data_IF_609537811351
#
_entry.id   IF_609537811351
#
_cell.length_a   1.000
_cell.length_b   1.000
_cell.length_c   1.000
_cell.angle_alpha   90.00
_cell.angle_beta   90.00
_cell.angle_gamma   90.00
#
_symmetry.space_group_name_H-M   'P 1'
#
loop_
_entity.id
_entity.type
_entity.pdbx_description
1 polymer ?
#
# COMPACT_ATOMS: atom_id res chain seq x y z
N UNK A 1 -9.66 56.42 9.94
CA UNK A 1 -9.94 54.76 10.32
C UNK A 1 -8.52 54.56 8.82
N UNK A 2 -7.49 53.79 9.40
CA UNK A 2 -6.87 53.22 8.44
C UNK A 2 -7.15 51.88 8.10
N UNK A 3 -7.23 51.56 6.69
CA UNK A 3 -7.81 50.39 6.12
C UNK A 3 -6.95 49.08 6.06
N UNK A 4 -7.44 48.36 7.21
CA UNK A 4 -6.68 47.43 7.86
C UNK A 4 -6.95 46.20 6.18
N UNK A 5 -5.30 46.09 6.13
CA UNK A 5 -4.82 45.26 5.04
C UNK A 5 -4.92 44.06 4.88
N UNK A 6 -5.80 43.29 4.28
CA UNK A 6 -6.13 41.98 4.27
C UNK A 6 -4.38 41.16 3.99
N UNK A 7 -4.33 40.22 5.28
CA UNK A 7 -2.99 39.75 5.02
C UNK A 7 -3.44 38.52 3.95
N UNK A 8 -2.39 38.31 2.53
CA UNK A 8 -2.51 38.07 1.29
C UNK A 8 -2.81 36.31 1.75
N UNK A 9 -3.34 35.94 1.16
CA UNK A 9 -3.91 33.81 1.25
C UNK A 9 -2.56 33.42 0.80
N UNK A 10 -1.17 32.88 1.48
CA UNK A 10 -0.02 32.21 0.89
C UNK A 10 -0.96 31.26 0.56
N UNK A 11 -0.24 30.83 -0.52
CA UNK A 11 -0.58 29.95 -1.43
C UNK A 11 -0.05 28.64 -0.73
N UNK A 12 -1.10 27.56 0.27
CA UNK A 12 -0.63 26.43 0.96
C UNK A 12 -0.33 25.54 0.83
N UNK A 13 -0.43 25.19 -0.48
CA UNK A 13 -0.35 24.47 -1.76
C UNK A 13 0.89 24.34 -2.18
N UNK A 14 1.77 25.30 -1.88
CA UNK A 14 3.46 25.45 -2.38
C UNK A 14 4.28 24.17 -1.36
N UNK A 15 4.12 24.23 -0.18
CA UNK A 15 4.81 23.85 0.72
C UNK A 15 4.47 22.18 0.32
N UNK A 16 3.37 21.87 0.35
CA UNK A 16 2.85 20.57 0.17
C UNK A 16 3.30 19.44 -1.50
N UNK A 17 3.41 21.02 -2.61
CA UNK A 17 3.95 20.48 -3.88
C UNK A 17 6.18 20.06 -3.37
N UNK A 18 5.65 21.39 -3.10
CA UNK A 18 7.57 20.78 -2.85
C UNK A 18 7.66 19.41 -1.87
N UNK A 19 7.28 19.19 -1.05
CA UNK A 19 7.30 17.87 0.16
C UNK A 19 7.18 16.65 -1.01
N UNK A 20 5.59 17.02 -1.82
CA UNK A 20 5.92 15.59 -2.81
C UNK A 20 7.07 15.48 -3.80
N UNK A 21 7.86 16.67 -4.40
CA UNK A 21 8.80 16.49 -5.27
C UNK A 21 10.46 16.01 -4.58
N UNK A 22 10.10 16.17 -3.06
CA UNK A 22 11.35 16.16 -2.37
C UNK A 22 11.58 14.42 -2.07
N UNK A 23 9.96 13.71 -2.14
CA UNK A 23 9.92 12.31 -2.21
C UNK A 23 10.06 11.48 -3.29
N UNK A 24 9.36 12.18 -4.87
CA UNK A 24 9.12 11.82 -5.95
C UNK A 24 10.46 11.73 -6.49
N UNK A 25 11.12 12.81 -6.93
CA UNK A 25 12.53 13.23 -7.28
C UNK A 25 13.47 11.25 -6.91
N UNK A 26 13.59 11.13 -5.81
CA UNK A 26 14.68 9.90 -5.21
C UNK A 26 14.14 9.24 -5.49
N UNK A 27 12.80 8.79 -5.33
CA UNK A 27 11.84 7.57 -6.02
C UNK A 27 12.16 7.54 -7.57
N UNK A 28 12.01 8.36 -8.78
CA UNK A 28 11.96 8.60 -9.73
C UNK A 28 13.45 8.27 -10.40
N UNK A 29 14.55 8.83 -9.98
CA UNK A 29 15.83 8.71 -10.11
C UNK A 29 16.42 7.22 -9.85
N UNK A 30 15.90 6.20 -8.86
CA UNK A 30 16.63 5.34 -8.78
C UNK A 30 15.49 4.29 -9.65
N UNK A 31 14.66 4.70 -9.78
CA UNK A 31 13.89 3.87 -10.53
C UNK A 31 14.24 4.09 -12.28
N UNK A 32 15.22 5.07 -12.50
CA UNK A 32 15.34 5.36 -14.34
C UNK A 32 15.83 3.97 -15.03
N UNK A 33 16.40 2.76 -14.60
CA UNK A 33 17.15 1.83 -15.32
C UNK A 33 15.85 0.54 -15.65
N UNK A 34 14.59 0.92 -14.95
CA UNK A 34 13.86 -0.21 -14.69
C UNK A 34 12.77 0.48 -15.82
N UNK A 35 12.35 1.69 -15.94
CA UNK A 35 11.26 2.86 -16.88
C UNK A 35 11.06 1.68 -18.11
N UNK A 36 12.17 0.78 -18.21
CA UNK A 36 11.69 0.20 -19.84
C UNK A 36 11.38 -1.30 -19.58
N UNK A 37 11.57 -1.85 -18.29
CA UNK A 37 11.16 -3.27 -17.63
C UNK A 37 10.23 -4.00 -18.25
N UNK A 38 10.08 -4.97 -18.89
CA UNK A 38 8.94 -5.58 -19.32
C UNK A 38 7.71 -5.84 -18.21
N UNK A 39 6.60 -6.10 -18.62
CA UNK A 39 5.98 -6.53 -17.71
C UNK A 39 5.74 -8.02 -16.74
N UNK A 40 5.84 -8.29 -15.43
CA UNK A 40 5.87 -9.26 -14.75
C UNK A 40 4.37 -9.83 -14.08
N UNK A 41 4.82 -11.12 -14.02
CA UNK A 41 3.62 -11.99 -13.23
C UNK A 41 2.01 -11.37 -13.49
N UNK A 42 1.37 -11.25 -12.60
CA UNK A 42 -0.14 -10.37 -13.14
C UNK A 42 0.02 -9.27 -13.24
N UNK A 43 0.59 -8.66 -13.99
CA UNK A 43 0.59 -7.61 -14.86
C UNK A 43 0.43 -8.05 -15.98
N UNK A 44 1.68 -9.09 -16.66
CA UNK A 44 1.13 -9.86 -17.97
C UNK A 44 -0.28 -10.31 -18.13
N UNK A 45 -0.11 -11.43 -16.37
CA UNK A 45 -1.52 -12.11 -16.67
C UNK A 45 -3.00 -11.70 -16.39
N UNK A 46 -2.92 -10.64 -15.99
CA UNK A 46 -4.40 -9.64 -15.42
C UNK A 46 -4.62 -7.74 -15.83
N UNK A 47 -3.53 -7.70 -15.21
CA UNK A 47 -3.65 -6.13 -14.83
C UNK A 47 -3.70 -4.95 -16.42
N UNK A 48 -2.50 -5.60 -17.08
CA UNK A 48 -2.63 -4.58 -18.55
C UNK A 48 -3.42 -5.65 -19.33
N UNK A 49 -3.69 -6.93 -19.37
CA UNK A 49 -4.77 -6.78 -20.32
C UNK A 49 -5.90 -6.18 -20.03
N UNK A 50 -6.72 -6.71 -18.58
CA UNK A 50 -7.77 -5.92 -18.47
C UNK A 50 -7.65 -4.24 -18.41
N UNK A 51 -7.08 -3.54 -18.53
CA UNK A 51 -6.61 -1.78 -18.67
C UNK A 51 -6.70 -1.78 -20.21
N UNK A 52 -5.89 -2.37 -21.05
CA UNK A 52 -6.23 -2.47 -22.77
C UNK A 52 -7.41 -2.53 -22.97
N UNK A 53 -8.00 -3.82 -22.64
CA UNK A 53 -9.98 -4.32 -23.22
C UNK A 53 -10.30 -2.91 -22.30
N UNK A 54 -10.35 -2.19 -21.02
CA UNK A 54 -10.65 -0.95 -20.93
C UNK A 54 -10.68 -0.12 -22.17
N UNK A 55 -9.10 0.23 -22.06
CA UNK A 55 -8.63 1.32 -23.01
C UNK A 55 -9.27 1.03 -24.22
N UNK A 56 -9.21 -0.36 -24.91
CA UNK A 56 -9.54 -0.04 -26.22
C UNK A 56 -11.13 -0.19 -26.72
N UNK A 57 -11.83 -0.80 -25.70
CA UNK A 57 -13.44 -1.00 -26.05
C UNK A 57 -13.74 -0.88 -25.01
N UNK A 58 -13.41 -0.11 -24.06
CA UNK A 58 -14.30 0.44 -23.00
C UNK A 58 -14.99 -0.93 -21.70
N UNK A 59 -14.25 -1.83 -22.20
CA UNK A 59 -15.08 -3.10 -21.28
C UNK A 59 -14.22 -3.05 -19.90
N UNK A 60 -14.95 -2.84 -18.89
CA UNK A 60 -14.98 -2.90 -17.56
C UNK A 60 -15.03 -4.22 -16.90
N UNK A 61 -15.02 -5.27 -17.72
CA UNK A 61 -15.11 -6.62 -17.18
C UNK A 61 -13.88 -6.99 -18.29
N UNK A 62 -12.72 -7.87 -18.09
CA UNK A 62 -11.67 -8.61 -18.45
C UNK A 62 -12.24 -9.29 -19.72
N UNK A 63 -11.90 -9.18 -20.89
CA UNK A 63 -12.51 -10.08 -21.94
C UNK A 63 -10.74 -10.87 -22.67
N UNK A 64 -9.93 -10.29 -22.38
CA UNK A 64 -8.64 -10.93 -22.64
C UNK A 64 -7.89 -11.54 -21.79
N UNK A 65 -8.73 -11.83 -20.67
CA UNK A 65 -7.97 -12.57 -19.29
C UNK A 65 -9.11 -13.01 -18.21
N UNK A 66 -8.94 -14.16 -17.89
CA UNK A 66 -9.96 -14.35 -16.76
C UNK A 66 -10.54 -13.19 -16.06
N UNK A 67 -11.78 -13.35 -15.51
CA UNK A 67 -12.61 -12.43 -15.06
C UNK A 67 -12.24 -12.54 -13.31
N UNK A 68 -11.89 -11.58 -12.08
CA UNK A 68 -11.82 -11.98 -11.38
C UNK A 68 -12.50 -10.72 -10.21
N UNK A 69 -12.61 -10.86 -9.32
CA UNK A 69 -13.30 -10.46 -7.96
C UNK A 69 -12.76 -9.17 -7.81
N UNK A 70 -11.74 -8.23 -8.67
CA UNK A 70 -10.85 -6.93 -8.33
C UNK A 70 -11.72 -6.06 -9.22
N UNK A 71 -12.13 -5.12 -8.45
CA UNK A 71 -12.37 -3.74 -9.38
C UNK A 71 -11.85 -3.10 -9.82
N UNK A 72 -12.08 -2.49 -11.13
CA UNK A 72 -11.05 -2.17 -12.12
C UNK A 72 -11.00 -0.47 -11.68
N UNK A 73 -10.17 -0.30 -10.67
CA UNK A 73 -10.18 1.26 -9.91
C UNK A 73 -8.38 1.33 -10.67
N UNK A 74 -7.40 0.31 -10.68
CA UNK A 74 -6.09 0.49 -11.28
C UNK A 74 -6.10 0.35 -12.96
N UNK A 75 -7.22 -0.42 -13.43
CA UNK A 75 -7.11 -0.23 -14.94
C UNK A 75 -7.82 1.16 -15.28
N UNK A 76 -8.98 1.82 -14.46
CA UNK A 76 -9.26 2.86 -15.24
C UNK A 76 -8.33 4.41 -14.51
N UNK A 77 -7.43 4.06 -13.61
CA UNK A 77 -6.35 4.93 -13.31
C UNK A 77 -5.17 4.81 -14.62
N UNK A 78 -4.93 3.76 -14.65
CA UNK A 78 -3.48 3.39 -15.93
C UNK A 78 -4.64 3.70 -17.04
N UNK A 79 -5.88 3.56 -17.62
CA UNK A 79 -6.35 4.16 -18.79
C UNK A 79 -6.54 5.43 -18.61
N UNK A 80 -6.63 6.66 -18.10
CA UNK A 80 -6.47 8.20 -17.35
C UNK A 80 -4.92 8.30 -18.12
N UNK A 81 -3.57 7.66 -17.85
CA UNK A 81 -2.57 8.03 -18.20
C UNK A 81 -2.04 7.44 -19.82
N UNK A 82 -2.82 6.25 -20.00
CA UNK A 82 -2.63 5.97 -21.56
C UNK A 82 -3.40 7.10 -22.51
N UNK A 83 -5.13 7.33 -22.28
CA UNK A 83 -5.24 8.33 -22.91
C UNK A 83 -4.86 9.53 -22.92
N UNK A 84 -4.09 10.57 -22.38
CA UNK A 84 -3.19 11.33 -21.97
C UNK A 84 -1.74 11.50 -22.66
N UNK A 85 -1.36 10.03 -22.58
CA UNK A 85 0.52 9.74 -23.17
C UNK A 85 0.68 8.92 -24.03
N UNK A 86 -0.64 8.48 -24.36
CA UNK A 86 -0.16 7.11 -24.79
C UNK A 86 0.18 5.96 -24.14
N UNK A 87 -0.46 4.62 -24.76
CA UNK A 87 0.27 2.84 -24.54
C UNK A 87 1.48 3.05 -24.40
N UNK A 88 2.44 2.97 -23.37
CA UNK A 88 3.72 2.24 -23.34
C UNK A 88 4.32 1.75 -22.00
N UNK A 89 5.05 0.83 -21.98
CA UNK A 89 5.75 0.34 -20.54
C UNK A 89 6.21 1.89 -19.72
N UNK A 90 6.78 2.32 -19.83
CA UNK A 90 7.25 3.45 -19.45
C UNK A 90 6.38 4.42 -18.79
N UNK A 91 5.10 4.51 -19.70
CA UNK A 91 4.09 5.45 -18.99
C UNK A 91 3.19 4.56 -17.93
N UNK A 92 3.28 3.48 -18.18
CA UNK A 92 2.87 2.64 -16.90
C UNK A 92 3.53 2.53 -15.72
N UNK A 93 5.18 2.68 -15.99
CA UNK A 93 5.94 2.56 -14.82
C UNK A 93 5.98 4.08 -14.19
N UNK A 94 5.78 4.77 -14.78
CA UNK A 94 5.77 6.13 -14.62
C UNK A 94 4.48 6.44 -13.62
N UNK A 95 3.46 6.38 -14.21
CA UNK A 95 1.93 6.11 -13.42
C UNK A 95 1.94 5.79 -11.96
N UNK A 96 2.57 4.61 -12.09
CA UNK A 96 2.94 3.60 -10.84
C UNK A 96 3.74 4.40 -9.97
N UNK A 97 4.66 5.13 -10.33
CA UNK A 97 5.81 6.06 -9.34
C UNK A 97 5.22 7.08 -9.23
N UNK A 98 4.44 7.95 -10.03
CA UNK A 98 3.35 8.88 -9.16
C UNK A 98 2.60 8.30 -7.65
N UNK A 99 1.78 7.06 -7.46
CA UNK A 99 1.38 6.62 -6.54
C UNK A 99 2.44 6.16 -5.61
N UNK A 100 3.40 6.26 -5.79
CA UNK A 100 4.55 5.81 -4.98
C UNK A 100 4.95 6.62 -4.00
N UNK A 101 4.93 7.73 -5.13
CA UNK A 101 5.73 9.07 -4.70
C UNK A 101 4.47 9.43 -3.36
N UNK A 102 2.92 9.58 -4.38
CA UNK A 102 2.01 9.94 -2.72
C UNK A 102 2.27 8.96 -1.42
N UNK A 103 2.75 7.75 -1.80
CA UNK A 103 2.30 6.99 -0.90
C UNK A 103 3.58 7.40 0.58
N UNK A 104 5.01 7.49 -0.30
CA UNK A 104 5.93 8.28 0.46
C UNK A 104 5.36 9.67 1.17
N UNK A 105 5.21 10.38 0.62
CA UNK A 105 4.13 11.74 0.95
C UNK A 105 3.22 11.53 2.27
N UNK A 106 2.28 10.65 1.91
CA UNK A 106 1.23 10.31 2.83
C UNK A 106 1.85 9.59 4.55
N UNK A 107 2.78 9.16 4.37
CA UNK A 107 3.57 8.24 4.74
C UNK A 107 3.95 9.42 5.85
N UNK A 108 4.79 10.20 5.66
CA UNK A 108 5.29 11.78 5.83
C UNK A 108 4.25 12.31 6.83
N UNK A 109 3.33 12.56 6.47
CA UNK A 109 1.95 13.63 6.63
C UNK A 109 1.27 12.71 7.92
N UNK A 110 1.53 11.30 8.07
CA UNK A 110 0.70 10.25 8.76
C UNK A 110 1.98 10.52 9.80
N UNK A 111 3.13 10.36 10.02
CA UNK A 111 4.18 10.22 10.45
C UNK A 111 4.40 11.46 12.11
N UNK A 112 3.90 12.58 11.05
CA UNK A 112 3.92 14.08 11.91
C UNK A 112 2.69 13.67 12.43
N UNK A 113 1.29 13.30 12.29
CA UNK A 113 0.53 13.22 12.92
C UNK A 113 0.28 12.29 13.98
N UNK A 114 0.83 10.83 13.99
CA UNK A 114 1.31 10.17 14.97
C UNK A 114 2.25 10.29 15.84
N UNK A 115 3.26 10.69 15.46
CA UNK A 115 4.15 11.41 16.45
C UNK A 115 3.79 12.37 17.30
N UNK A 116 2.83 13.35 17.86
CA UNK A 116 2.08 14.06 17.93
C UNK A 116 2.25 13.46 19.79
N UNK A 117 3.14 14.30 20.62
CA UNK A 117 3.43 14.26 22.03
C UNK A 117 4.60 13.34 22.46
N UNK A 118 5.53 12.87 21.03
CA UNK A 118 6.87 12.82 21.01
C UNK A 118 8.38 13.56 20.57
N UNK A 119 8.66 14.06 21.32
CA UNK A 119 9.87 14.84 21.25
C UNK A 119 10.58 14.27 20.40
N UNK A 120 11.13 14.49 19.48
CA UNK A 120 12.54 14.47 18.81
C UNK A 120 12.09 12.80 17.90
N UNK A 121 10.39 12.63 17.54
CA UNK A 121 10.63 11.85 16.55
C UNK A 121 10.75 12.14 14.96
N UNK A 122 11.46 11.24 14.39
CA UNK A 122 11.78 11.94 13.09
C UNK A 122 11.04 11.91 11.61
N UNK A 123 10.02 12.47 11.63
CA UNK A 123 9.07 12.23 10.72
C UNK A 123 9.59 11.98 9.12
N UNK A 124 11.00 11.92 8.58
CA UNK A 124 11.40 11.60 7.83
C UNK A 124 11.74 9.98 7.92
N UNK A 125 12.03 9.85 9.23
CA UNK A 125 12.85 8.17 9.19
C UNK A 125 11.72 7.68 8.51
N UNK A 126 10.12 7.49 8.54
CA UNK A 126 9.33 6.74 7.91
C UNK A 126 9.46 6.16 6.36
N UNK A 127 8.96 7.39 6.01
CA UNK A 127 9.38 7.36 4.37
C UNK A 127 10.86 6.90 3.67
N UNK A 128 11.79 7.42 4.95
CA UNK A 128 12.94 6.82 4.19
C UNK A 128 13.24 5.37 4.83
N UNK A 129 12.61 4.57 5.27
CA UNK A 129 12.59 3.11 5.99
C UNK A 129 11.92 2.64 4.68
N UNK A 130 10.54 3.17 4.29
CA UNK A 130 9.86 2.72 3.44
C UNK A 130 10.42 2.82 2.28
N UNK A 131 11.27 3.79 1.30
CA UNK A 131 12.30 3.52 0.18
C UNK A 131 13.07 2.96 0.03
N UNK A 132 13.91 2.36 0.98
CA UNK A 132 14.45 1.52 1.59
C UNK A 132 13.89 0.34 1.35
N UNK A 133 12.63 -0.14 1.48
CA UNK A 133 12.30 -1.73 1.97
C UNK A 133 12.02 -2.21 0.20
N UNK A 134 12.57 -2.95 0.08
CA UNK A 134 12.55 -4.17 -0.98
C UNK A 134 11.58 -4.03 -1.62
N UNK A 135 10.04 -4.60 -1.03
CA UNK A 135 8.81 -4.50 -1.40
C UNK A 135 8.14 -3.47 -1.63
N UNK A 136 8.45 -2.11 -0.96
CA UNK A 136 7.79 -0.84 -1.41
C UNK A 136 8.75 -0.72 -3.05
N UNK A 137 10.10 -0.49 -3.07
CA UNK A 137 10.47 -0.32 -4.20
C UNK A 137 10.17 -1.36 -5.57
N UNK A 138 10.06 -2.45 -5.36
CA UNK A 138 9.62 -3.35 -6.42
C UNK A 138 8.30 -2.61 -6.82
N UNK A 139 7.18 -2.62 -5.88
CA UNK A 139 5.99 -3.19 -6.21
C UNK A 139 5.57 -1.50 -6.33
N UNK A 140 6.41 -0.37 -6.09
CA UNK A 140 6.11 1.35 -6.81
C UNK A 140 6.24 1.28 -8.00
N UNK A 141 6.44 0.26 -9.25
CA UNK A 141 6.73 0.35 -10.41
C UNK A 141 6.20 -0.58 -10.82
N UNK A 142 5.38 -1.34 -10.11
CA UNK A 142 4.59 -2.38 -11.23
C UNK A 142 3.11 -2.13 -11.14
N UNK A 143 2.20 -2.24 -11.72
CA UNK A 143 1.15 -2.11 -12.54
C UNK A 143 0.08 -3.13 -11.54
N UNK A 144 0.64 -3.61 -10.39
CA UNK A 144 -0.73 -3.86 -9.35
C UNK A 144 -1.23 -3.48 -8.43
N UNK A 145 -2.36 -4.06 -7.64
CA UNK A 145 -3.35 -3.58 -6.80
C UNK A 145 -3.18 -2.66 -5.21
N UNK A 146 -1.86 -3.62 -4.68
CA UNK A 146 -0.96 -3.41 -3.19
C UNK A 146 -0.75 -1.65 -3.47
N UNK A 147 -0.15 -1.29 -4.58
CA UNK A 147 0.58 0.00 -4.40
C UNK A 147 -0.89 1.06 -4.30
N UNK A 148 -1.41 0.91 -4.91
CA UNK A 148 -2.70 2.25 -4.89
C UNK A 148 -3.66 1.75 -3.36
N UNK A 149 -3.65 0.42 -3.38
CA UNK A 149 -4.09 0.42 -1.78
C UNK A 149 -3.76 0.61 -0.97
N UNK A 150 -2.58 0.53 -0.79
CA UNK A 150 -1.48 1.11 0.65
C UNK A 150 -1.80 2.64 0.50
N UNK A 151 -1.39 3.66 -0.50
CA UNK A 151 -1.70 5.13 -0.96
C UNK A 151 -3.29 4.91 -0.50
N UNK A 152 -4.39 4.71 -0.95
CA UNK A 152 -5.92 5.11 -0.41
C UNK A 152 -5.60 4.71 1.26
N UNK A 153 -5.39 3.75 1.56
CA UNK A 153 -5.13 3.41 3.04
C UNK A 153 -4.52 4.47 3.77
N UNK A 154 -3.57 4.49 3.54
CA UNK A 154 -3.05 6.20 4.39
C UNK A 154 -3.80 7.37 3.90
N UNK A 155 -4.59 7.59 2.61
CA UNK A 155 -5.21 8.86 3.08
C UNK A 155 -6.31 8.69 3.40
N UNK A 156 -6.96 7.34 3.78
CA UNK A 156 -8.21 7.96 4.33
C UNK A 156 -7.89 7.90 6.06
N UNK A 157 -6.70 6.86 6.31
CA UNK A 157 -6.41 6.58 7.40
C UNK A 157 -6.30 8.64 8.03
N UNK A 158 -5.46 9.32 7.45
CA UNK A 158 -4.94 10.81 7.09
C UNK A 158 -6.34 11.62 7.67
N UNK A 159 -7.06 11.44 6.74
CA UNK A 159 -8.34 11.97 6.68
C UNK A 159 -8.74 11.95 7.64
N UNK A 160 -9.35 10.45 8.02
CA UNK A 160 -9.82 10.14 9.46
C UNK A 160 -9.65 10.89 10.84
N UNK A 161 -8.60 10.88 10.62
CA UNK A 161 -7.64 11.10 12.04
C UNK A 161 -7.47 12.71 12.15
N UNK A 162 -8.00 13.36 11.24
CA UNK A 162 -7.77 14.46 10.79
C UNK A 162 -9.65 15.22 10.84
N UNK A 163 -10.50 14.16 11.61
CA UNK A 163 -12.24 13.89 11.46
C UNK A 163 -12.56 14.55 10.12
N UNK A 164 -12.32 14.35 8.83
CA UNK A 164 -12.61 14.76 7.64
C UNK A 164 -13.59 13.47 7.39
N UNK A 165 -14.39 13.01 7.49
CA UNK A 165 -14.99 11.80 8.06
C UNK A 165 -15.59 11.37 6.14
N UNK A 166 -16.29 12.59 5.57
CA UNK A 166 -16.23 12.37 4.58
C UNK A 166 -15.65 12.25 3.61
N UNK A 167 -14.66 12.82 3.51
CA UNK A 167 -13.38 12.55 2.52
C UNK A 167 -12.48 11.02 2.84
N UNK A 168 -12.68 11.21 4.27
CA UNK A 168 -12.02 9.66 4.23
C UNK A 168 -13.28 8.34 4.28
N UNK A 169 -14.24 8.81 3.97
CA UNK A 169 -15.32 7.71 3.21
C UNK A 169 -15.01 7.77 1.63
N UNK A 170 -14.97 8.98 0.82
CA UNK A 170 -14.33 9.17 -0.54
C UNK A 170 -13.02 8.45 -0.47
N UNK A 171 -12.78 8.77 0.19
CA UNK A 171 -11.23 8.12 -0.27
C UNK A 171 -11.20 6.66 0.10
N UNK A 172 -12.08 5.87 1.31
CA UNK A 172 -11.89 4.64 1.08
C UNK A 172 -13.04 4.22 -0.20
N UNK A 173 -14.16 4.50 -0.82
CA UNK A 173 -14.49 4.40 -2.13
C UNK A 173 -13.90 4.22 -3.08
N UNK A 174 -12.97 5.02 -3.15
CA UNK A 174 -11.41 4.68 -4.55
C UNK A 174 -10.91 3.05 -3.58
N UNK A 175 -10.36 3.27 -2.92
CA UNK A 175 -9.82 2.17 -2.00
C UNK A 175 -10.48 0.68 -2.15
N UNK A 176 -11.48 0.84 -1.82
CA UNK A 176 -12.69 -0.46 -2.25
C UNK A 176 -12.86 -1.09 -3.56
N UNK A 177 -13.04 -0.20 -4.72
CA UNK A 177 -13.03 0.44 -6.12
C UNK A 177 -11.03 -0.08 -6.76
N UNK A 178 -10.34 0.07 -5.92
CA UNK A 178 -8.95 -0.58 -6.04
C UNK A 178 -8.63 -1.92 -5.82
N UNK A 179 -8.87 -2.17 -4.35
CA UNK A 179 -9.02 -3.78 -4.16
C UNK A 179 -10.13 -3.91 -3.09
N UNK A 180 -10.61 -5.19 -3.34
CA UNK A 180 -12.36 -5.01 -2.25
C UNK A 180 -11.75 -5.62 -0.89
N UNK A 181 -10.59 -6.25 -0.84
CA UNK A 181 -9.79 -6.45 0.52
C UNK A 181 -9.65 -5.26 0.99
N UNK A 182 -9.40 -3.98 0.74
CA UNK A 182 -9.58 -2.59 1.31
C UNK A 182 -10.66 -2.09 2.00
N UNK A 183 -12.06 -2.89 1.81
CA UNK A 183 -13.61 -2.69 2.76
C UNK A 183 -13.16 -2.90 4.33
N UNK A 184 -11.57 -3.22 4.57
CA UNK A 184 -11.93 -3.54 6.12
C UNK A 184 -11.46 -2.23 6.92
N UNK A 185 -10.67 -1.07 5.85
CA UNK A 185 -10.28 -0.04 6.72
C UNK A 185 -11.58 0.58 6.70
N UNK A 186 -12.19 0.96 5.80
CA UNK A 186 -13.65 2.15 6.32
C UNK A 186 -14.98 0.89 7.34
N UNK A 187 -14.46 -0.26 7.48
CA UNK A 187 -14.99 -1.50 8.58
C UNK A 187 -14.51 -0.81 9.95
N UNK A 188 -13.03 -0.60 10.12
CA UNK A 188 -12.84 -0.51 11.26
C UNK A 188 -13.64 1.38 11.85
N UNK A 189 -13.27 1.87 10.51
CA UNK A 189 -13.30 3.61 10.87
C UNK A 189 -14.72 3.28 10.98
N UNK A 190 -16.12 2.52 10.89
CA UNK A 190 -17.50 2.94 10.87
C UNK A 190 -17.44 2.08 12.29
N UNK A 191 -16.94 0.89 12.81
CA UNK A 191 -16.58 0.83 14.22
C UNK A 191 -16.08 1.55 15.35
N UNK A 192 -15.06 2.49 14.95
CA UNK A 192 -14.78 3.17 15.65
C UNK A 192 -15.58 4.27 16.25
N UNK A 193 -16.21 5.05 14.92
CA UNK A 193 -16.92 5.71 15.29
C UNK A 193 -18.30 5.23 15.77
N UNK A 194 -18.92 4.49 15.89
CA UNK A 194 -19.99 3.11 16.65
C UNK A 194 -19.77 3.26 18.01
N UNK A 195 -18.67 3.16 18.11
CA UNK A 195 -18.14 2.69 19.76
C UNK A 195 -17.98 4.12 20.55
N UNK A 196 -17.94 4.98 19.84
CA UNK A 196 -17.78 6.36 19.96
C UNK A 196 -19.79 7.03 20.15
N UNK A 197 -20.39 6.32 19.55
CA UNK A 197 -21.60 6.90 19.56
C UNK A 197 -22.32 7.94 18.46
N UNK A 198 -20.86 8.15 17.94
CA UNK A 198 -21.08 8.84 16.95
C UNK A 198 -22.16 8.35 15.60
N UNK A 199 -23.04 8.13 15.65
CA UNK A 199 -23.94 7.72 14.52
C UNK A 199 -24.34 8.16 12.80
N UNK A 200 -24.54 9.39 12.94
CA UNK A 200 -24.27 10.26 11.81
C UNK A 200 -22.88 10.06 11.16
N UNK A 201 -21.90 9.94 12.08
CA UNK A 201 -20.74 9.83 11.19
C UNK A 201 -20.00 9.01 10.41
N UNK A 202 -20.67 7.67 11.33
CA UNK A 202 -20.42 5.92 10.67
C UNK A 202 -20.78 6.35 9.44
N UNK A 203 -22.34 7.13 9.42
CA UNK A 203 -23.02 6.50 8.30
C UNK A 203 -22.70 6.74 7.36
N UNK A 204 -21.23 7.64 7.12
CA UNK A 204 -20.27 7.75 5.89
C UNK A 204 -19.34 6.54 5.30
N UNK A 205 -19.43 5.69 6.69
CA UNK A 205 -18.54 4.34 5.58
C UNK A 205 -19.22 3.17 5.25
N UNK A 206 -21.14 3.77 5.00
CA UNK A 206 -21.46 2.61 4.86
C UNK A 206 -21.00 2.99 3.02
N UNK A 207 -21.08 4.26 2.06
CA UNK A 207 -20.45 4.39 1.14
C UNK A 207 -19.25 3.29 0.31
N UNK A 208 -18.60 3.04 0.47
CA UNK A 208 -17.31 2.40 0.59
C UNK A 208 -18.15 0.63 -0.05
N UNK A 209 -19.00 -0.14 1.27
CA UNK A 209 -19.92 -0.84 1.37
C UNK A 209 -20.30 -1.15 -0.15
N UNK A 210 -21.62 -0.10 -0.23
CA UNK A 210 -22.41 0.34 -1.29
C UNK A 210 -21.33 0.23 -3.10
N UNK A 211 -20.32 0.79 -2.85
CA UNK A 211 -19.53 0.55 -3.71
C UNK A 211 -18.93 -0.45 -4.26
N UNK A 212 -18.55 -1.38 -3.58
CA UNK A 212 -18.35 -2.58 -4.13
C UNK A 212 -19.33 -3.34 -4.19
N UNK A 213 -20.73 -3.36 -3.74
CA UNK A 213 -21.79 -4.25 -3.95
C UNK A 213 -22.15 -4.01 -5.23
N UNK A 214 -22.11 -2.57 -5.56
CA UNK A 214 -22.12 -1.94 -7.45
C UNK A 214 -21.71 -2.37 -8.20
N UNK A 215 -20.50 -2.71 -7.48
CA UNK A 215 -19.34 -3.30 -8.52
C UNK A 215 -19.78 -5.00 -8.57
N UNK A 216 -19.91 -5.94 -7.28
CA UNK A 216 -20.45 -7.62 -7.51
C UNK A 216 -21.55 -7.23 -8.08
N UNK A 217 -22.38 -6.88 -8.60
CA UNK A 217 -23.81 -6.55 -9.04
C UNK A 217 -23.52 -6.35 -11.15
N UNK A 218 -22.18 -5.76 -11.23
CA UNK A 218 -21.73 -5.53 -12.12
C UNK A 218 -21.56 -6.71 -13.13
N UNK A 219 -19.97 -7.32 -12.04
CA UNK A 219 -19.45 -8.35 -12.61
C UNK A 219 -20.51 -9.53 -12.65
N UNK A 220 -21.45 -9.55 -11.52
CA UNK A 220 -22.10 -11.06 -11.75
C UNK A 220 -22.76 -11.17 -12.87
N UNK A 221 -23.47 -9.91 -12.95
CA UNK A 221 -24.29 -9.53 -14.56
C UNK A 221 -23.64 -10.08 -15.66
N UNK A 222 -22.56 -9.64 -15.56
CA UNK A 222 -21.49 -9.85 -16.65
C UNK A 222 -20.95 -11.26 -17.18
N UNK A 223 -20.71 -11.86 -15.95
CA UNK A 223 -19.97 -13.28 -15.66
C UNK A 223 -20.75 -14.18 -15.21
N UNK A 224 -22.27 -13.83 -14.64
CA UNK A 224 -22.87 -15.23 -14.45
C UNK A 224 -22.69 -15.59 -12.67
N UNK A 225 -21.14 -14.63 -12.39
CA UNK A 225 -20.62 -15.35 -10.67
C UNK A 225 -20.51 -13.86 -10.49
N UNK A 226 -20.55 -14.18 -8.87
CA UNK A 226 -20.66 -13.19 -8.02
C UNK A 226 -18.56 -12.48 -7.54
N UNK A 227 -18.23 -13.77 -7.52
CA UNK A 227 -16.66 -13.37 -7.20
C UNK A 227 -15.70 -13.79 -8.73
N UNK A 228 -16.42 -12.98 -9.96
CA UNK A 228 -15.59 -13.40 -11.24
C UNK A 228 -15.77 -15.21 -11.74
N UNK A 229 -14.17 -15.78 -12.12
CA UNK A 229 -14.21 -16.85 -12.40
C UNK A 229 -14.39 -17.76 -11.12
N UNK A 230 -15.05 -19.26 -10.85
CA UNK A 230 -14.96 -19.58 -10.02
C UNK A 230 -13.54 -20.65 -9.58
N UNK A 231 -12.70 -20.85 -10.76
CA UNK A 231 -11.54 -21.10 -10.04
C UNK A 231 -11.04 -20.40 -8.99
N UNK A 232 -10.67 -19.61 -9.69
CA UNK A 232 -10.21 -17.71 -8.94
C UNK A 232 -10.66 -17.78 -7.87
N UNK A 233 -12.42 -18.19 -7.64
CA UNK A 233 -12.99 -17.55 -5.73
C UNK A 233 -12.47 -19.11 -5.31
N UNK A 234 -12.80 -20.02 -5.92
CA UNK A 234 -12.15 -21.35 -5.02
C UNK A 234 -10.80 -21.11 -4.38
N UNK A 235 -9.81 -20.48 -5.36
CA UNK A 235 -8.15 -21.03 -4.50
C UNK A 235 -8.25 -20.02 -3.76
N UNK A 236 -9.04 -18.59 -4.37
CA UNK A 236 -8.90 -17.30 -3.32
C UNK A 236 -9.73 -17.12 -1.45
N UNK A 237 -10.77 -17.81 -1.59
CA UNK A 237 -11.27 -18.21 -1.06
C UNK A 237 -11.62 -19.17 0.22
N UNK A 238 -11.91 -20.44 -1.12
CA UNK A 238 -12.61 -22.05 -0.57
C UNK A 238 -10.97 -22.39 0.42
N UNK A 239 -10.15 -22.69 -0.67
CA UNK A 239 -9.06 -23.15 -0.18
C UNK A 239 -8.14 -22.39 1.20
N UNK A 240 -7.97 -21.06 0.54
CA UNK A 240 -7.92 -20.13 1.75
C UNK A 240 -8.49 -20.04 2.99
N UNK A 241 -9.15 -20.62 3.29
CA UNK A 241 -10.44 -20.53 4.69
C UNK A 241 -9.87 -22.11 4.88
N UNK A 242 -8.96 -22.79 4.55
CA UNK A 242 -8.60 -23.85 5.28
C UNK A 242 -7.94 -23.81 6.81
N UNK A 243 -7.78 -24.04 7.95
CA UNK A 243 -7.65 -23.57 9.28
C UNK A 243 -5.42 -23.39 9.05
N UNK A 244 -5.08 -24.78 8.46
CA UNK A 244 -4.01 -24.46 8.85
C UNK A 244 -3.58 -23.74 7.40
N UNK A 245 -3.47 -23.22 6.90
CA UNK A 245 -3.37 -22.07 5.64
C UNK A 245 -3.87 -21.17 5.90
N UNK A 246 -4.71 -20.90 7.11
CA UNK A 246 -4.84 -19.35 7.51
C UNK A 246 -3.56 -19.52 8.71
N UNK A 247 -3.62 -20.62 9.63
CA UNK A 247 -2.42 -20.31 10.58
C UNK A 247 -1.06 -19.95 10.04
N UNK A 248 -0.86 -20.42 9.26
CA UNK A 248 0.47 -20.48 8.54
C UNK A 248 0.69 -18.92 7.61
N UNK A 249 -0.23 -18.76 6.68
CA UNK A 249 -0.51 -17.33 6.23
C UNK A 249 -0.13 -16.21 7.59
N UNK A 250 -0.95 -16.29 8.52
CA UNK A 250 -0.70 -15.55 10.02
C UNK A 250 0.50 -15.31 10.17
N UNK A 251 1.08 -16.47 10.19
CA UNK A 251 2.46 -17.09 10.90
C UNK A 251 3.28 -16.30 10.13
N UNK A 252 3.71 -16.05 8.57
CA UNK A 252 4.65 -15.75 8.09
C UNK A 252 4.02 -14.48 7.67
N UNK A 253 2.55 -14.15 7.69
CA UNK A 253 2.71 -12.54 7.27
C UNK A 253 2.97 -11.32 8.84
N UNK A 254 3.20 -12.14 10.09
CA UNK A 254 3.46 -11.39 11.61
C UNK A 254 5.30 -11.81 11.27
N UNK A 255 5.85 -12.78 10.97
CA UNK A 255 7.21 -12.76 10.15
C UNK A 255 7.85 -12.03 9.14
N UNK A 256 6.97 -11.78 8.51
CA UNK A 256 7.67 -11.16 7.28
C UNK A 256 7.71 -9.37 7.72
N UNK A 257 6.23 -8.95 8.25
CA UNK A 257 6.02 -7.85 8.99
C UNK A 257 7.15 -7.21 9.82
N UNK A 258 7.20 -7.90 11.02
CA UNK A 258 8.40 -7.84 12.00
C UNK A 258 9.80 -7.88 12.14
N UNK A 259 10.05 -9.44 11.50
CA UNK A 259 11.58 -9.87 11.49
C UNK A 259 12.34 -9.91 10.27
N UNK A 260 11.30 -9.96 9.19
CA UNK A 260 12.02 -10.39 7.61
C UNK A 260 13.04 -9.02 7.41
N UNK A 261 13.81 -8.73 6.43
CA UNK A 261 14.53 -7.74 5.91
C UNK A 261 15.06 -6.94 7.29
N UNK A 262 15.59 -8.11 8.18
CA UNK A 262 16.14 -6.82 9.17
C UNK A 262 15.45 -6.18 10.15
N UNK A 263 14.11 -6.27 10.15
CA UNK A 263 12.75 -5.31 10.72
C UNK A 263 13.10 -5.64 12.14
N UNK A 264 13.11 -6.76 12.46
CA UNK A 264 13.47 -7.30 13.97
C UNK A 264 14.13 -6.03 14.84
N UNK A 265 15.36 -5.18 14.12
CA UNK A 265 15.65 -4.19 14.64
C UNK A 265 14.89 -2.88 15.20
N UNK A 266 14.43 -3.04 14.25
CA UNK A 266 12.57 -2.09 14.81
C UNK A 266 11.45 -2.40 15.35
N UNK A 267 11.74 -3.74 15.48
CA UNK A 267 11.02 -4.71 16.30
C UNK A 267 11.48 -4.41 17.76
N UNK A 268 12.57 -5.03 18.55
CA UNK A 268 12.85 -4.89 19.65
C UNK A 268 13.57 -3.78 19.70
N UNK A 269 13.46 -2.34 19.12
CA UNK A 269 13.90 -1.10 19.71
C UNK A 269 12.03 -0.92 20.08
N UNK A 270 11.18 -1.12 19.21
CA UNK A 270 9.64 -0.96 19.74
C UNK A 270 9.79 -1.67 21.14
N UNK A 271 9.62 -2.82 21.42
CA UNK A 271 9.73 -3.52 22.49
C UNK A 271 10.35 -2.54 23.79
N UNK A 272 11.43 -2.47 23.47
CA UNK A 272 12.26 -1.95 24.48
C UNK A 272 11.65 -0.50 24.85
N UNK A 273 11.23 0.36 23.87
CA UNK A 273 10.56 1.29 24.09
C UNK A 273 9.13 1.56 24.89
N UNK A 274 8.44 -0.04 24.48
CA UNK A 274 7.38 0.18 25.39
C UNK A 274 7.40 0.14 26.95
N UNK A 275 8.74 0.10 27.28
CA UNK A 275 8.70 -0.12 28.71
C UNK A 275 8.52 1.39 29.31
N UNK A 276 8.76 2.34 28.32
CA UNK A 276 8.97 3.22 28.80
C UNK A 276 7.62 4.02 28.77
N UNK A 277 6.95 4.79 30.09
CA UNK A 277 5.01 4.84 30.49
C UNK A 277 4.66 6.22 29.07
N UNK A 278 5.88 6.81 28.97
CA UNK A 278 5.59 7.89 28.23
C UNK A 278 5.75 7.71 26.62
N UNK A 279 6.01 6.67 26.32
CA UNK A 279 5.83 6.02 24.27
C UNK A 279 4.78 4.96 24.73
N UNK A 280 4.36 4.49 26.18
CA UNK A 280 3.18 3.77 26.31
C UNK A 280 1.86 4.79 25.82
N UNK A 281 2.20 6.13 26.18
CA UNK A 281 1.10 6.50 26.50
C UNK A 281 0.79 6.96 24.48
N UNK A 282 1.59 7.71 24.06
CA UNK A 282 1.36 7.68 23.06
C UNK A 282 0.54 6.66 21.95
N UNK A 283 0.81 5.35 21.96
CA UNK A 283 0.86 4.42 21.59
C UNK A 283 -1.48 3.77 22.26
N UNK A 284 -1.50 4.24 23.54
CA UNK A 284 -2.83 4.26 23.56
C UNK A 284 -3.81 5.08 23.36
N UNK A 285 -2.79 6.26 22.83
CA UNK A 285 -3.94 7.30 22.46
C UNK A 285 -4.91 6.93 21.12
N UNK A 286 -6.33 8.06 21.07
CA UNK A 286 -7.02 7.43 20.57
C UNK A 286 -6.81 7.01 18.99
N UNK A 287 -5.76 8.19 17.95
CA UNK A 287 -5.43 7.78 16.79
C UNK A 287 -4.53 6.60 16.96
N UNK A 288 -3.96 6.11 17.42
CA UNK A 288 -3.08 5.15 17.62
C UNK A 288 -3.64 3.74 17.61
N UNK A 289 -4.95 3.59 18.79
CA UNK A 289 -5.60 2.63 18.96
C UNK A 289 -6.16 2.23 17.65
N UNK A 290 -6.98 3.58 16.38
CA UNK A 290 -7.58 3.49 15.10
C UNK A 290 -6.13 2.46 14.18
N UNK A 291 -5.23 3.33 14.03
CA UNK A 291 -4.01 3.06 13.51
C UNK A 291 -3.81 1.24 13.47
N UNK A 292 -3.28 1.07 14.77
CA UNK A 292 -3.43 -0.40 15.33
C UNK A 292 -4.09 -1.06 14.76
N UNK A 293 -5.73 -1.16 15.03
CA UNK A 293 -6.78 -1.70 14.51
C UNK A 293 -7.42 -1.99 12.97
N UNK A 294 -6.52 -0.71 12.30
CA UNK A 294 -6.78 -0.80 11.18
C UNK A 294 -5.59 -2.09 10.67
N UNK A 295 -4.16 -1.69 10.59
CA UNK A 295 -3.18 -2.97 10.81
C UNK A 295 -3.27 -4.31 11.20
N UNK A 296 -3.98 -4.92 12.21
CA UNK A 296 -4.17 -5.85 12.55
C UNK A 296 -5.77 -6.18 11.90
N UNK A 297 -6.47 -5.73 11.49
CA UNK A 297 -7.55 -6.23 10.95
C UNK A 297 -7.33 -5.97 9.13
N UNK A 298 -5.92 -5.69 8.62
CA UNK A 298 -5.79 -6.16 7.29
C UNK A 298 -4.79 -7.37 7.61
N UNK A 299 -3.88 -7.35 8.78
CA UNK A 299 -3.13 -8.75 8.54
C UNK A 299 -4.27 -10.19 8.91
N UNK A 300 -5.00 -9.33 9.75
CA UNK A 300 -6.25 -10.91 9.83
C UNK A 300 -7.01 -11.00 8.62
N UNK A 301 -7.29 -9.67 7.73
CA UNK A 301 -8.02 -10.16 6.56
C UNK A 301 -7.34 -11.18 5.21
N UNK A 302 -5.61 -10.67 5.32
CA UNK A 302 -5.04 -10.92 4.68
C UNK A 302 -4.58 -11.96 4.75
N UNK A 303 -4.83 -13.07 5.95
CA UNK A 303 -4.26 -14.88 6.62
C UNK A 303 -5.26 -14.74 6.29
N UNK A 304 -6.67 -14.74 6.12
CA UNK A 304 -7.60 -15.47 6.15
C UNK A 304 -8.18 -15.69 4.80
N UNK A 305 -8.11 -14.55 3.84
CA UNK A 305 -8.39 -14.59 2.54
C UNK A 305 -7.40 -14.71 1.29
N UNK A 306 -7.10 -15.06 0.37
CA UNK A 306 -6.00 -15.37 -0.37
C UNK A 306 -5.00 -16.33 -0.56
N UNK A 307 -5.66 -16.83 -1.59
CA UNK A 307 -5.12 -18.64 -2.11
C UNK A 307 -3.10 -18.38 -1.82
N UNK A 308 -2.75 -17.19 -2.30
CA UNK A 308 -0.98 -17.02 -2.70
C UNK A 308 -0.88 -15.89 -1.16
N UNK A 309 -0.10 -16.54 -0.87
CA UNK A 309 1.23 -15.78 0.33
C UNK A 309 1.88 -15.08 0.08
N UNK A 310 1.35 -13.87 -0.48
CA UNK A 310 2.04 -12.75 -1.40
C UNK A 310 2.56 -11.67 -0.16
N UNK A 311 3.70 -11.43 0.07
CA UNK A 311 4.44 -10.27 1.20
C UNK A 311 3.65 -9.12 0.50
N UNK A 312 3.22 -8.54 -0.36
CA UNK A 312 2.78 -7.29 -1.15
C UNK A 312 1.27 -6.98 -0.28
N UNK A 313 0.29 -7.99 -0.10
CA UNK A 313 -0.38 -7.51 0.80
C UNK A 313 -0.69 -6.83 2.24
N UNK A 314 0.82 -6.93 2.33
CA UNK A 314 1.09 -6.14 3.77
C UNK A 314 1.73 -4.79 3.25
N UNK A 315 2.02 -4.10 1.94
CA UNK A 315 2.01 -3.35 1.59
C UNK A 315 1.37 -1.82 2.94
N UNK A 316 0.09 -2.00 1.93
CA UNK A 316 -0.79 -0.57 3.29
C UNK A 316 -0.68 -1.00 4.69
N UNK A 317 -0.09 -1.71 5.26
CA UNK A 317 0.53 -1.82 7.29
C UNK A 317 2.21 -1.89 7.16
N UNK A 318 3.04 -1.84 6.07
CA UNK A 318 4.27 -1.38 6.38
C UNK A 318 4.82 0.01 6.72
N UNK A 319 4.28 0.76 6.02
CA UNK A 319 4.26 2.74 6.06
C UNK A 319 3.76 2.61 8.13
N UNK A 320 2.75 1.88 8.47
CA UNK A 320 2.47 1.91 9.81
C UNK A 320 3.28 1.20 11.02
N UNK A 321 4.13 0.46 10.42
CA UNK A 321 5.29 -0.17 11.16
C UNK A 321 6.16 0.49 11.22
N UNK A 322 6.58 1.43 9.86
CA UNK A 322 7.73 2.21 9.90
C UNK A 322 7.59 3.79 10.79
N UNK A 323 6.16 4.04 11.06
CA UNK A 323 5.76 5.61 11.74
C UNK A 323 6.30 4.75 13.49
N UNK A 324 5.82 3.41 14.01
CA UNK A 324 5.75 3.13 14.83
C UNK A 324 7.63 2.84 15.44
N UNK A 325 8.22 2.27 14.31
CA UNK A 325 9.62 1.85 14.65
C UNK A 325 10.44 3.49 14.67
N UNK A 326 10.06 4.40 14.52
CA UNK A 326 10.27 5.94 14.16
C UNK A 326 9.93 6.59 15.90
N UNK A 327 9.10 6.83 16.05
CA UNK A 327 8.77 6.84 17.30
C UNK A 327 9.78 5.87 18.76
N UNK A 328 9.59 4.80 18.46
CA UNK A 328 10.38 3.80 19.15
C UNK A 328 11.69 4.28 19.35
N UNK A 329 12.56 4.67 17.98
CA UNK A 329 13.93 5.02 17.98
C UNK A 329 14.33 6.38 18.54
N UNK A 330 12.98 7.13 18.62
CA UNK A 330 13.18 8.53 19.61
C UNK A 330 13.11 8.46 21.07
N UNK A 331 12.90 7.26 21.83
CA UNK A 331 13.54 7.03 23.49
C UNK A 331 14.74 6.43 23.19
N UNK A 332 15.17 6.16 22.08
CA UNK A 332 17.01 5.90 22.93
C UNK A 332 18.03 7.35 22.55
N UNK A 333 18.76 7.11 23.23
CA UNK A 333 19.97 8.19 23.04
C UNK A 333 20.38 8.19 21.70
N UNK A 334 20.59 9.32 20.92
CA UNK A 334 20.99 9.26 19.76
C UNK A 334 22.14 8.44 19.03
N UNK A 335 22.93 8.75 19.39
CA UNK A 335 23.89 7.39 19.26
C UNK A 335 23.93 6.00 18.59
N UNK A 336 22.68 5.29 19.44
CA UNK A 336 21.78 4.07 19.59
C UNK A 336 21.01 4.24 18.43
N UNK A 337 20.19 5.36 18.61
CA UNK A 337 19.06 5.59 17.71
C UNK A 337 19.36 5.76 16.00
N UNK A 338 20.63 6.37 16.10
CA UNK A 338 21.44 6.46 15.12
C UNK A 338 22.00 5.40 14.23
N UNK A 339 22.21 4.34 15.04
CA UNK A 339 23.22 3.32 14.75
C UNK A 339 22.23 2.06 14.37
N UNK A 340 20.99 1.87 14.74
CA UNK A 340 20.17 1.29 15.17
C UNK A 340 19.08 1.85 13.67
N UNK A 341 18.69 2.98 12.69
CA UNK A 341 18.42 3.45 11.97
C UNK A 341 19.65 3.18 10.48
N UNK A 342 20.76 3.19 10.80
CA UNK A 342 22.18 2.84 10.16
C UNK A 342 21.55 1.44 9.48
N UNK A 343 21.75 0.71 10.43
CA UNK A 343 21.78 -1.02 10.49
C UNK A 343 20.18 -1.30 9.60
N UNK A 344 19.09 -0.63 9.98
CA UNK A 344 18.20 -0.91 9.40
C UNK A 344 18.13 -0.30 8.02
N UNK A 345 18.42 0.54 7.70
CA UNK A 345 18.47 0.85 6.22
C UNK A 345 19.45 0.07 5.44
N UNK A 346 20.08 0.30 6.35
CA UNK A 346 21.68 -0.67 5.28
C UNK A 346 21.37 -2.59 5.11
N UNK A 347 20.26 -3.07 5.85
CA UNK A 347 19.86 -4.32 5.83
C UNK A 347 18.92 -4.26 4.88
N UNK A 348 18.00 -3.64 4.80
CA UNK A 348 16.69 -3.13 3.97
C UNK A 348 16.93 -3.00 2.41
N UNK A 349 18.07 -2.04 2.47
CA UNK A 349 19.13 -1.87 0.91
C UNK A 349 19.59 -3.27 0.64
N UNK A 350 20.70 -3.90 1.74
CA UNK A 350 20.99 -5.35 0.99
C UNK A 350 20.03 -6.36 0.05
N UNK A 351 19.09 -6.24 1.34
CA UNK A 351 17.77 -7.21 0.98
C UNK A 351 16.87 -7.27 -0.65
N UNK A 352 17.47 -5.73 -1.13
CA UNK A 352 16.95 -5.34 -2.66
C UNK A 352 18.26 -6.61 -3.52
N UNK A 353 18.93 -6.58 -3.18
CA UNK A 353 19.70 -7.81 -3.93
C UNK A 353 20.00 -9.55 -3.06
N UNK A 354 19.55 -9.36 -2.00
CA UNK A 354 19.77 -10.76 -1.55
C UNK A 354 18.37 -11.55 -1.48
N UNK A 355 18.44 -12.68 -2.10
CA UNK A 355 17.56 -13.37 -1.83
C UNK A 355 17.41 -13.98 -0.32
N UNK A 356 16.19 -14.08 0.30
CA UNK A 356 16.14 -14.98 1.45
C UNK A 356 16.26 -16.00 1.21
N UNK A 357 16.46 -17.24 2.08
CA UNK A 357 16.92 -18.29 2.03
C UNK A 357 15.51 -19.37 2.52
N UNK A 358 14.18 -18.71 1.59
CA UNK A 358 13.06 -19.44 2.09
C UNK A 358 12.48 -18.93 0.42
N UNK A 359 11.32 -20.02 -0.03
CA UNK A 359 10.60 -19.86 -1.42
C UNK A 359 9.88 -18.20 -0.91
N UNK A 360 10.08 -17.53 -2.01
CA UNK A 360 9.54 -16.31 -1.74
C UNK A 360 9.20 -16.12 -3.24
N UNK A 361 8.43 -14.90 -3.20
CA UNK A 361 8.05 -14.00 -4.72
C UNK A 361 8.91 -13.39 -5.20
N UNK A 362 9.49 -13.62 -6.44
CA UNK A 362 10.51 -12.67 -7.03
C UNK A 362 10.09 -11.24 -7.09
N UNK A 363 8.86 -10.60 -6.89
CA UNK A 363 8.67 -9.57 -6.82
C UNK A 363 8.68 -8.70 -5.86
N UNK A 364 9.16 -9.28 -4.84
CA UNK A 364 10.02 -8.44 -3.61
C UNK A 364 10.52 -8.20 -3.49
N UNK A 365 11.95 -8.26 -4.28
CA UNK A 365 13.04 -7.93 -4.78
C UNK A 365 13.43 -7.22 -5.68
N UNK A 366 14.82 -7.56 -6.49
CA UNK A 366 15.09 -7.19 -7.75
C UNK A 366 15.44 -8.40 -8.26
N UNK A 367 15.10 -9.72 -7.63
CA UNK A 367 15.09 -11.40 -8.28
C UNK A 367 14.28 -11.20 -9.54
N UNK A 368 13.15 -10.31 -9.51
CA UNK A 368 12.27 -10.05 -10.50
C UNK A 368 13.55 -9.26 -11.98
N UNK A 369 13.66 -8.52 -11.92
CA UNK A 369 14.40 -7.80 -12.71
C UNK A 369 15.29 -9.32 -13.65
N UNK A 370 16.23 -9.76 -12.53
CA UNK A 370 16.58 -11.51 -13.67
C UNK A 370 16.30 -11.99 -14.11
N UNK A 371 14.88 -12.34 -13.62
CA UNK A 371 13.81 -13.42 -14.16
C UNK A 371 13.43 -12.43 -15.77
N UNK A 372 13.09 -11.68 -14.92
CA UNK A 372 12.36 -11.29 -16.82
C UNK A 372 13.42 -11.01 -17.95
N UNK A 373 14.43 -10.53 -17.72
CA UNK A 373 15.58 -10.39 -18.42
C UNK A 373 16.17 -12.17 -18.95
N UNK A 374 15.74 -13.11 -18.59
CA UNK A 374 15.63 -14.66 -18.78
C UNK A 374 14.45 -14.89 -19.28
N UNK A 375 13.68 -14.27 -19.07
CA UNK A 375 11.84 -14.76 -19.53
C UNK A 375 12.18 -13.95 -21.22
N UNK A 376 12.69 -13.16 -21.24
CA UNK A 376 13.52 -12.32 -22.72
C UNK A 376 14.46 -12.80 -23.79
N UNK A 377 15.30 -13.98 -22.76
CA UNK A 377 16.39 -14.72 -23.37
C UNK A 377 15.42 -15.59 -24.11
N UNK A 378 14.79 -16.67 -23.30
CA UNK A 378 14.41 -17.68 -23.60
C UNK A 378 12.87 -17.33 -24.87
N UNK A 379 12.19 -16.30 -24.82
CA UNK A 379 11.73 -15.59 -25.82
C UNK A 379 12.22 -15.58 -27.04
N UNK A 380 13.43 -14.99 -27.22
CA UNK A 380 14.00 -14.54 -28.32
C UNK A 380 14.64 -15.85 -29.13
N UNK A 381 15.01 -17.26 -27.44
CA UNK A 381 15.09 -18.09 -28.35
C UNK A 381 14.69 -19.15 -28.83
N UNK A 382 13.39 -19.03 -28.50
CA UNK A 382 12.06 -19.61 -29.24
C UNK A 382 11.66 -18.92 -30.71
N UNK A 383 11.88 -17.93 -30.78
CA UNK A 383 11.66 -17.15 -31.80
C UNK A 383 12.68 -17.44 -33.30
N UNK A 384 13.89 -18.02 -32.85
CA UNK A 384 14.62 -18.59 -33.59
C UNK A 384 15.08 -19.72 -33.71
N UNK A 385 14.01 -20.57 -33.28
CA UNK A 385 14.09 -21.88 -33.51
C UNK A 385 12.98 -22.73 -33.84
#
# INVERSE_FOLDING_TARGET
MPARARPARRHKWVPLALCFALFALPLFVIHLPFLHLPFFWDELGQFIPTALDLFRHGAWIAHSTTPNVHPPGVEAYLVLWYELFGYSIAITRVAMLVLGSFGLLLTFLLAIRLSRGTPGAPAFLPPLLLLASPLFFTQSMMAQLDMPAMVFTLLALLLFLREQYAAAAAASVVLVLTKETGLVVPFVFFLALVAQRKWKRAGYFVAPAAALGLWLIVLHNGTGYWLGNPGFAHYNVGYALHPVHVAFSFVRRVYYLFIAEFRWIGLVALLLALRNRATRRVFHSPAWRVTIAVAAAQIVLVSVLGGAELERYLLPVLPLFYIAVSIALAAFRRRVSFAATAALVAGLVACLFWNPPYPFPYEDNLAMVDFVHLQQIAARFAERN
#
